data_IF_725369691869
#
_entry.id   IF_725369691869
#
_cell.length_a   1.000
_cell.length_b   1.000
_cell.length_c   1.000
_cell.angle_alpha   90.00
_cell.angle_beta   90.00
_cell.angle_gamma   90.00
#
_symmetry.space_group_name_H-M   'P 1'
#
loop_
_entity.id
_entity.type
_entity.pdbx_description
1 polymer ?
#
# COMPACT_ATOMS: atom_id res chain seq x y z
N UNK A 1 15.51 -30.29 -32.13
CA UNK A 1 14.06 -30.00 -31.73
C UNK A 1 14.13 -29.96 -29.94
N UNK A 2 13.92 -28.90 -29.81
CA UNK A 2 13.60 -28.40 -28.43
C UNK A 2 14.43 -27.73 -27.90
N UNK A 3 14.15 -25.64 -27.34
CA UNK A 3 13.03 -25.28 -27.37
C UNK A 3 13.35 -24.38 -26.90
N UNK A 4 13.54 -23.02 -27.48
CA UNK A 4 14.25 -22.03 -26.89
C UNK A 4 12.88 -21.45 -26.36
N UNK A 5 13.52 -21.78 -24.98
CA UNK A 5 12.39 -20.73 -24.08
C UNK A 5 12.33 -19.31 -24.29
N UNK A 6 10.99 -19.41 -25.07
CA UNK A 6 10.59 -17.45 -25.00
C UNK A 6 10.29 -17.03 -24.03
N UNK A 7 10.93 -15.69 -24.25
CA UNK A 7 10.61 -14.65 -23.09
C UNK A 7 9.90 -15.10 -21.67
N UNK A 8 10.72 -15.28 -20.84
CA UNK A 8 10.11 -15.10 -19.80
C UNK A 8 10.45 -13.49 -19.61
N UNK A 9 9.58 -12.80 -19.96
CA UNK A 9 9.70 -11.12 -20.03
C UNK A 9 9.36 -10.82 -18.46
N UNK A 10 10.56 -9.81 -17.43
CA UNK A 10 10.11 -9.61 -16.16
C UNK A 10 8.91 -9.11 -16.21
N UNK A 11 7.75 -9.78 -15.87
CA UNK A 11 6.59 -9.16 -15.20
C UNK A 11 6.91 -7.77 -14.60
N UNK A 12 6.46 -6.42 -15.35
CA UNK A 12 6.80 -5.49 -14.82
C UNK A 12 6.62 -5.09 -13.28
N UNK A 13 7.68 -4.97 -12.48
CA UNK A 13 7.43 -5.03 -10.98
C UNK A 13 5.92 -3.52 -10.99
N UNK A 14 4.99 -5.11 -10.05
CA UNK A 14 3.68 -3.90 -9.72
C UNK A 14 3.86 -3.06 -9.66
N UNK A 15 4.63 -2.66 -8.56
CA UNK A 15 4.53 -1.20 -8.08
C UNK A 15 6.44 -0.22 -8.47
N UNK A 16 6.26 0.42 -9.06
CA UNK A 16 7.24 1.44 -9.02
C UNK A 16 8.32 1.47 -7.73
N UNK A 17 9.47 2.29 -7.68
CA UNK A 17 10.55 2.42 -7.09
C UNK A 17 10.07 3.24 -5.56
N UNK A 18 9.53 4.08 -6.38
CA UNK A 18 9.00 5.34 -5.66
C UNK A 18 7.82 5.05 -5.12
N UNK A 19 6.32 3.98 -5.41
CA UNK A 19 5.95 3.55 -4.81
C UNK A 19 6.18 2.58 -3.67
N UNK A 20 7.29 2.29 -3.95
CA UNK A 20 7.23 1.26 -2.95
C UNK A 20 8.13 1.93 -1.12
N UNK A 21 8.82 2.56 -1.90
CA UNK A 21 9.31 4.06 -0.86
C UNK A 21 8.34 4.75 -0.28
N UNK A 22 7.48 5.57 -1.09
CA UNK A 22 6.18 5.55 -0.31
C UNK A 22 5.52 4.76 1.15
N UNK A 23 5.46 3.49 0.34
CA UNK A 23 4.54 2.55 1.10
C UNK A 23 5.27 1.75 2.34
N UNK A 24 6.78 2.28 1.96
CA UNK A 24 7.90 1.88 3.07
C UNK A 24 7.76 2.63 4.02
N UNK A 25 7.91 4.40 4.10
CA UNK A 25 7.75 5.48 4.63
C UNK A 25 6.08 5.40 5.34
N UNK A 26 4.85 5.41 4.99
CA UNK A 26 3.67 4.88 5.60
C UNK A 26 3.87 3.67 6.54
N UNK A 27 4.46 2.94 6.01
CA UNK A 27 4.32 1.50 6.68
C UNK A 27 5.39 1.69 8.06
N UNK A 28 6.23 1.86 7.64
CA UNK A 28 7.54 1.69 9.06
C UNK A 28 7.58 3.15 9.41
N UNK A 29 7.87 4.35 8.81
CA UNK A 29 8.25 5.55 9.24
C UNK A 29 6.61 5.87 10.35
N UNK A 30 5.77 5.56 9.63
CA UNK A 30 3.98 6.69 9.93
C UNK A 30 3.58 5.93 11.18
N UNK A 31 4.02 4.28 10.63
CA UNK A 31 3.37 2.89 11.46
C UNK A 31 1.99 2.84 10.89
N UNK A 32 1.80 3.62 9.85
CA UNK A 32 0.21 3.74 9.16
C UNK A 32 -0.30 1.90 9.27
N UNK A 33 -1.57 1.52 9.57
CA UNK A 33 -1.94 -0.11 9.78
C UNK A 33 -2.33 -0.02 7.85
N UNK A 34 -2.32 -1.41 7.49
CA UNK A 34 -2.84 -2.00 6.26
C UNK A 34 -3.95 -1.32 6.03
N UNK A 35 -5.22 -0.58 6.41
CA UNK A 35 -6.08 -0.18 6.31
C UNK A 35 -5.95 1.19 5.61
N UNK A 36 -5.38 2.11 6.45
CA UNK A 36 -5.20 3.50 6.26
C UNK A 36 -4.43 3.42 5.00
N UNK A 37 -3.40 2.94 4.95
CA UNK A 37 -2.69 2.65 3.16
C UNK A 37 -3.03 2.70 2.29
N UNK A 38 -4.61 1.35 2.44
CA UNK A 38 -5.36 0.94 1.41
C UNK A 38 -6.04 2.16 1.02
N UNK A 39 -6.65 2.84 2.08
CA UNK A 39 -7.77 4.01 2.26
C UNK A 39 -6.82 5.52 1.22
N UNK A 40 -5.26 5.38 1.90
CA UNK A 40 -4.36 6.65 1.00
C UNK A 40 -4.20 6.09 -0.66
N UNK A 41 -3.77 4.62 -1.01
CA UNK A 41 -3.20 3.91 -2.06
C UNK A 41 -3.74 3.27 -3.13
N UNK A 42 -4.70 3.19 -2.43
CA UNK A 42 -5.91 2.19 -2.97
C UNK A 42 -5.52 0.60 -3.45
N UNK A 43 -4.20 0.25 -2.67
CA UNK A 43 -3.63 -1.30 -2.51
C UNK A 43 -4.32 -1.66 -1.68
N UNK A 44 -5.06 -3.26 -2.41
CA UNK A 44 -5.87 -3.94 -2.37
C UNK A 44 -5.08 -4.87 -1.14
N UNK A 45 -5.65 -5.23 0.37
CA UNK A 45 -5.13 -5.61 1.42
C UNK A 45 -4.29 -7.12 1.05
N UNK A 46 -4.56 -7.42 0.27
CA UNK A 46 -3.92 -8.79 -0.20
C UNK A 46 -2.90 -8.86 -0.70
N UNK A 47 -2.46 -7.38 -1.66
CA UNK A 47 -1.62 -7.07 -2.62
C UNK A 47 -0.72 -6.55 -1.34
N UNK A 48 -1.09 -5.50 -0.41
CA UNK A 48 -0.05 -5.16 0.81
C UNK A 48 0.88 -6.64 1.55
N UNK A 49 0.04 -7.57 1.70
CA UNK A 49 1.27 -8.20 2.04
C UNK A 49 2.52 -9.43 1.51
N UNK A 50 2.12 -8.93 0.12
CA UNK A 50 2.95 -9.39 -1.04
C UNK A 50 3.87 -8.49 -1.12
N UNK A 51 4.07 -6.85 -1.22
CA UNK A 51 4.64 -5.82 -0.72
C UNK A 51 5.72 -5.90 0.05
N UNK A 52 4.80 -5.94 1.28
CA UNK A 52 5.53 -5.84 2.62
C UNK A 52 6.93 -6.77 2.24
N UNK A 53 6.25 -7.95 2.07
CA UNK A 53 7.23 -9.28 1.90
C UNK A 53 8.10 -9.11 0.53
N UNK A 54 8.15 -8.17 -0.22
CA UNK A 54 8.76 -7.54 -1.12
C UNK A 54 9.71 -6.62 -1.02
N UNK A 55 9.40 -6.51 -0.16
CA UNK A 55 10.31 -4.42 0.28
C UNK A 55 10.62 -4.90 1.87
N UNK A 56 11.02 -6.21 2.01
CA UNK A 56 11.29 -6.48 3.58
C UNK A 56 10.97 -6.03 4.76
N UNK A 57 9.61 -5.40 5.02
CA UNK A 57 9.33 -4.64 5.94
C UNK A 57 8.52 -5.93 7.01
N UNK A 58 8.39 -5.90 7.98
CA UNK A 58 7.72 -6.91 8.72
C UNK A 58 6.44 -6.34 8.28
N UNK A 59 5.61 -7.51 8.56
CA UNK A 59 4.02 -7.46 8.05
C UNK A 59 3.73 -6.42 9.61
N UNK A 60 2.98 -5.32 9.60
CA UNK A 60 2.34 -5.04 10.40
C UNK A 60 1.42 -5.99 11.60
N UNK A 61 1.31 -5.80 12.75
CA UNK A 61 0.50 -7.10 13.30
C UNK A 61 -1.35 -7.04 13.45
N UNK A 62 -1.90 -7.35 12.16
CA UNK A 62 -2.92 -7.18 12.29
C UNK A 62 -4.30 -8.09 13.33
N UNK A 63 -3.54 -8.15 14.31
CA UNK A 63 -4.73 -8.54 15.69
C UNK A 63 -4.24 -7.30 16.62
N UNK A 64 -4.21 -6.04 16.71
CA UNK A 64 -4.49 -5.02 17.17
C UNK A 64 -5.75 -4.53 17.00
N UNK A 65 -6.77 -5.10 16.26
CA UNK A 65 -8.14 -4.45 15.84
C UNK A 65 -9.25 -5.23 16.58
N UNK A 66 -8.54 -6.19 17.20
CA UNK A 66 -10.20 -6.52 18.05
C UNK A 66 -9.90 -6.06 19.98
N UNK A 67 -9.54 -5.05 20.12
CA UNK A 67 -9.61 -5.09 22.00
C UNK A 67 -10.62 -3.20 22.46
N UNK A 68 -10.88 -2.17 21.02
CA UNK A 68 -11.28 -0.92 21.38
C UNK A 68 -11.98 -0.70 19.75
N UNK A 69 -12.55 -0.94 19.24
CA UNK A 69 -12.93 -0.48 17.86
C UNK A 69 -13.44 1.01 17.69
N UNK A 70 -13.87 1.63 18.68
CA UNK A 70 -14.68 3.27 18.68
C UNK A 70 -13.25 3.85 18.83
N UNK A 71 -12.30 3.84 19.57
CA UNK A 71 -11.36 5.07 19.53
C UNK A 71 -10.13 4.43 18.47
N UNK A 72 -9.84 3.49 18.44
CA UNK A 72 -8.92 2.86 17.27
C UNK A 72 -9.10 3.27 16.00
N UNK A 73 -10.76 3.46 15.38
CA UNK A 73 -11.06 3.96 14.12
C UNK A 73 -11.10 5.83 14.42
N UNK A 74 -11.39 6.00 15.23
CA UNK A 74 -10.98 7.52 15.17
C UNK A 74 -9.59 8.40 14.91
N UNK A 75 -8.97 7.63 15.66
CA UNK A 75 -7.19 7.70 15.81
C UNK A 75 -6.87 7.31 13.96
N UNK A 76 -7.52 6.26 13.85
CA UNK A 76 -7.19 6.07 12.45
C UNK A 76 -7.70 6.88 11.36
N UNK A 77 -8.85 7.53 11.44
CA UNK A 77 -9.60 8.38 10.68
C UNK A 77 -8.74 9.61 10.72
N UNK A 78 -7.96 10.44 11.75
CA UNK A 78 -7.67 11.40 11.73
C UNK A 78 -5.95 11.47 11.44
N UNK A 79 -5.39 10.12 11.93
CA UNK A 79 -3.70 9.81 10.81
C UNK A 79 -4.35 9.61 9.42
N UNK A 80 -5.07 9.38 9.29
CA UNK A 80 -5.42 9.22 7.61
C UNK A 80 -5.85 10.37 6.87
N UNK A 81 -6.37 11.16 7.62
CA UNK A 81 -6.55 12.79 7.37
C UNK A 81 -4.63 13.30 7.11
N UNK A 82 -4.25 13.58 8.20
CA UNK A 82 -2.70 14.03 8.59
C UNK A 82 -2.28 12.98 7.28
N UNK A 83 -2.21 11.92 6.86
CA UNK A 83 -1.43 11.43 5.91
C UNK A 83 -1.51 11.76 4.77
N UNK A 84 -2.75 11.93 4.25
CA UNK A 84 -3.69 12.69 3.12
C UNK A 84 -3.06 14.00 3.00
N UNK A 85 -2.90 14.57 3.55
CA UNK A 85 -2.69 16.33 3.61
C UNK A 85 -1.00 16.18 3.27
N UNK A 86 -0.64 15.48 3.98
CA UNK A 86 1.51 15.20 4.24
C UNK A 86 1.58 14.93 3.15
N UNK A 87 0.62 13.81 2.34
CA UNK A 87 1.38 13.09 1.41
C UNK A 87 0.40 13.32 -0.03
N UNK A 88 -0.42 13.88 -0.31
CA UNK A 88 -1.36 14.43 -1.37
C UNK A 88 -1.17 14.17 -2.61
N UNK A 89 -0.01 15.10 -2.92
CA UNK A 89 0.60 15.03 -4.19
C UNK A 89 1.68 14.07 -4.45
N UNK A 90 2.23 13.03 -3.79
CA UNK A 90 2.86 12.02 -4.07
C UNK A 90 1.62 10.56 -4.05
N UNK A 91 0.53 10.72 -3.28
CA UNK A 91 -0.21 10.11 -3.58
C UNK A 91 -0.86 9.50 -5.23
N UNK A 92 -1.30 11.07 -5.62
CA UNK A 92 -1.78 11.45 -6.40
C UNK A 92 -0.66 11.06 -7.87
N UNK A 93 -0.13 11.36 -7.60
CA UNK A 93 1.58 11.10 -8.43
C UNK A 93 1.73 9.85 -8.73
N UNK A 94 1.58 8.92 -8.07
CA UNK A 94 2.10 7.39 -7.48
C UNK A 94 1.13 6.24 -7.47
N UNK A 95 0.20 6.82 -6.79
CA UNK A 95 -1.44 5.94 -6.80
C UNK A 95 -2.70 6.57 -7.45
N UNK A 96 -2.32 7.40 -8.25
CA UNK A 96 -3.61 7.96 -9.13
C UNK A 96 -4.88 7.17 -9.12
N UNK A 97 -5.76 7.58 -7.83
CA UNK A 97 -7.00 6.93 -7.71
C UNK A 97 -7.67 6.46 -9.31
N UNK A 98 -7.79 5.47 -9.34
CA UNK A 98 -7.98 4.73 -10.52
C UNK A 98 -9.50 5.40 -10.72
N UNK A 99 -9.65 5.95 -11.54
CA UNK A 99 -10.19 6.62 -12.25
C UNK A 99 -11.34 5.64 -12.74
N UNK A 100 -12.41 5.12 -11.94
CA UNK A 100 -13.42 4.05 -11.94
C UNK A 100 -13.85 4.36 -13.79
N UNK A 101 -13.23 4.11 -14.40
CA UNK A 101 -13.97 3.63 -15.74
C UNK A 101 -14.83 3.31 -15.71
N UNK A 102 -16.04 4.33 -15.56
CA UNK A 102 -17.74 3.80 -15.51
C UNK A 102 -17.65 3.57 -17.45
N UNK A 103 -17.75 2.57 -17.78
CA UNK A 103 -17.66 1.91 -18.87
C UNK A 103 -19.41 0.94 -18.71
#
# INVERSE_FOLDING_TARGET
MKGQREGFEPKKPRYTEQQRELFRALVQDKKCSAQIVHELTGIPLGSFTTLCGSIGIPRPNWSQIGGGAKIHSIRNAKKLAEMREKYAGQIETLFPAKRNDVE
#
